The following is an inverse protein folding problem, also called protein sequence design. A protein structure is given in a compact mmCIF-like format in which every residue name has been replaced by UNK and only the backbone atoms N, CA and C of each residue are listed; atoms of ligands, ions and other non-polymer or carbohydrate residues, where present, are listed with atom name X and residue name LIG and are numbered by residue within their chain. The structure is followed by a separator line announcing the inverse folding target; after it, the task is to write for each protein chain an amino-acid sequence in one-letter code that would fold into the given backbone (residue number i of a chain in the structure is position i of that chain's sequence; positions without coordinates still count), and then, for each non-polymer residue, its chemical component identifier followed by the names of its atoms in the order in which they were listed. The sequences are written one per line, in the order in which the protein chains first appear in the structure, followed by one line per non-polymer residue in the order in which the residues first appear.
data_IF_648184524328
#
_entry.id   IF_648184524328
#
_cell.length_a   1.000
_cell.length_b   1.000
_cell.length_c   1.000
_cell.angle_alpha   90.00
_cell.angle_beta   90.00
_cell.angle_gamma   90.00
#
_symmetry.space_group_name_H-M   'P 1'
#
loop_
_entity.id
_entity.type
_entity.pdbx_description
1 polymer ?
#
# COMPACT_ATOMS: atom_id res chain seq x y z
N UNK A 1 7.96 -30.97 -2.20
CA UNK A 1 6.69 -30.78 -0.57
C UNK A 1 5.90 -29.75 -0.68
N UNK A 2 4.62 -30.37 -0.91
CA UNK A 2 3.40 -28.80 -1.65
C UNK A 2 3.85 -26.88 -0.44
N UNK A 3 3.93 -26.22 -0.70
CA UNK A 3 4.01 -24.84 -0.25
C UNK A 3 3.31 -24.73 1.06
N UNK A 4 3.20 -24.39 2.40
CA UNK A 4 2.34 -24.59 3.50
C UNK A 4 1.27 -23.33 3.34
N UNK A 5 0.34 -23.35 3.63
CA UNK A 5 -0.79 -22.79 3.81
C UNK A 5 -0.26 -21.27 4.44
N UNK A 6 -0.51 -20.26 3.91
CA UNK A 6 0.22 -18.78 4.56
C UNK A 6 -1.52 -18.12 5.09
N UNK A 7 -0.48 -18.18 6.65
CA UNK A 7 -2.10 -17.48 7.24
C UNK A 7 -2.19 -15.87 7.80
N UNK A 8 -2.73 -15.34 7.33
CA UNK A 8 -2.77 -14.01 8.34
C UNK A 8 -3.66 -13.82 9.31
N UNK A 9 -2.67 -14.27 10.58
CA UNK A 9 -3.79 -13.67 11.77
C UNK A 9 -4.00 -12.81 12.52
N UNK A 10 -5.41 -12.33 12.66
CA UNK A 10 -6.03 -10.96 13.02
C UNK A 10 -6.85 -11.18 14.52
N UNK A 11 -6.42 -10.42 15.17
CA UNK A 11 -6.80 -10.54 17.03
C UNK A 11 -7.36 -9.23 17.55
N UNK A 12 -8.38 -8.94 18.55
CA UNK A 12 -8.30 -7.96 18.53
C UNK A 12 -7.06 -7.70 20.50
N UNK A 13 -6.51 -6.95 20.07
CA UNK A 13 -5.46 -6.44 20.63
C UNK A 13 -4.15 -7.25 20.73
N UNK A 14 -2.68 -6.88 21.23
CA UNK A 14 -1.40 -7.74 20.92
C UNK A 14 -1.62 -8.58 21.71
N UNK A 15 -2.43 -9.41 23.09
CA UNK A 15 -2.28 -10.29 23.59
C UNK A 15 -3.50 -11.31 23.57
N UNK A 16 -4.64 -11.15 22.88
CA UNK A 16 -5.76 -12.12 22.34
C UNK A 16 -5.32 -13.05 20.95
N UNK A 17 -5.25 -14.45 21.28
CA UNK A 17 -5.56 -15.15 20.56
C UNK A 17 -3.85 -15.55 20.04
N UNK A 18 -3.19 -15.36 21.14
CA UNK A 18 -1.82 -15.76 21.01
C UNK A 18 -1.54 -17.33 21.23
N UNK A 19 -2.31 -18.25 22.37
CA UNK A 19 -2.00 -19.67 22.22
C UNK A 19 -2.37 -20.14 21.06
N UNK A 20 -3.98 -19.74 20.76
CA UNK A 20 -4.56 -19.95 19.38
C UNK A 20 -3.81 -20.10 17.78
N UNK A 21 -2.64 -18.47 17.72
CA UNK A 21 -1.79 -18.73 16.57
C UNK A 21 -0.61 -19.71 16.87
N UNK A 22 -0.58 -19.67 17.95
CA UNK A 22 1.18 -20.73 18.05
C UNK A 22 0.62 -22.13 17.84
N UNK A 23 -0.79 -22.55 18.28
CA UNK A 23 -1.16 -23.72 17.94
C UNK A 23 -1.29 -23.93 16.67
N UNK A 24 -1.63 -23.04 15.56
CA UNK A 24 -2.32 -23.63 14.42
C UNK A 24 -0.54 -23.17 13.63
N UNK A 25 0.50 -22.40 14.43
CA UNK A 25 1.27 -22.51 13.36
C UNK A 25 2.38 -23.78 13.65
N UNK A 26 2.14 -24.65 15.08
CA UNK A 26 2.62 -26.05 15.11
C UNK A 26 2.55 -26.44 14.10
N UNK A 27 1.52 -26.71 13.38
CA UNK A 27 1.30 -27.13 11.58
C UNK A 27 2.43 -27.13 10.34
N UNK A 28 3.17 -28.03 10.52
CA UNK A 28 4.02 -27.66 9.06
C UNK A 28 3.97 -27.40 8.27
N UNK A 29 2.09 -28.07 7.40
CA UNK A 29 1.21 -26.98 6.72
C UNK A 29 0.85 -25.92 6.29
N UNK A 30 1.17 -25.04 7.77
CA UNK A 30 0.48 -23.90 7.84
C UNK A 30 1.85 -23.07 8.31
N UNK A 31 1.71 -22.13 7.76
CA UNK A 31 2.97 -20.43 8.00
C UNK A 31 2.23 -19.57 8.63
N UNK A 32 1.99 -18.94 9.46
CA UNK A 32 1.56 -17.77 10.12
C UNK A 32 2.21 -16.52 9.88
N UNK A 33 1.94 -15.57 9.01
CA UNK A 33 2.83 -14.69 7.76
C UNK A 33 2.60 -13.28 9.19
N UNK A 34 1.75 -13.21 9.53
CA UNK A 34 1.90 -12.31 10.76
C UNK A 34 0.54 -12.19 11.56
N UNK A 35 1.04 -11.60 12.74
CA UNK A 35 -0.33 -11.04 13.77
C UNK A 35 -0.77 -9.73 13.26
N UNK A 36 -1.87 -9.59 13.46
CA UNK A 36 -2.41 -7.90 13.88
C UNK A 36 -3.33 -7.77 14.73
N UNK A 37 -3.16 -6.71 15.34
CA UNK A 37 -4.30 -6.61 16.22
C UNK A 37 -5.49 -5.46 16.15
N UNK A 38 -5.58 -5.09 14.82
CA UNK A 38 -7.04 -4.27 14.16
C UNK A 38 -7.40 -4.83 13.04
N UNK A 39 -8.88 -5.03 12.49
CA UNK A 39 -8.83 -4.73 10.92
C UNK A 39 -8.47 -3.72 10.30
N UNK A 40 -7.91 -2.62 10.62
CA UNK A 40 -7.35 -1.59 9.68
C UNK A 40 -6.10 -2.29 9.26
N UNK A 41 -5.16 -2.48 10.49
CA UNK A 41 -3.28 -3.21 10.15
C UNK A 41 -3.61 -4.46 8.97
N UNK A 42 -4.95 -5.22 9.20
CA UNK A 42 -4.88 -6.36 8.67
C UNK A 42 -5.45 -6.25 7.09
N UNK A 43 -6.03 -5.10 6.76
CA UNK A 43 -6.20 -4.76 5.36
C UNK A 43 -4.93 -4.53 4.33
N UNK A 44 -3.71 -3.93 5.31
CA UNK A 44 -2.87 -3.43 4.37
C UNK A 44 -1.66 -4.60 4.46
N UNK A 45 -1.94 -5.49 5.71
CA UNK A 45 -1.13 -6.78 5.57
C UNK A 45 -1.55 -7.63 4.73
N UNK A 46 -3.08 -8.14 4.07
CA UNK A 46 -4.04 -8.92 3.25
C UNK A 46 -3.27 -8.63 1.83
N UNK A 47 -3.14 -7.38 1.71
CA UNK A 47 -2.39 -6.69 0.46
C UNK A 47 -1.34 -7.04 -0.06
N UNK A 48 -0.14 -6.91 1.20
CA UNK A 48 0.60 -6.54 1.44
C UNK A 48 1.62 -8.14 1.05
N UNK A 49 0.62 -9.18 2.21
CA UNK A 49 1.66 -10.77 2.30
C UNK A 49 0.80 -11.48 1.18
N UNK A 50 -0.43 -11.17 1.09
CA UNK A 50 -1.62 -12.29 -0.33
C UNK A 50 -1.52 -13.24 0.30
N UNK A 51 -1.99 -13.72 1.67
CA UNK A 51 -2.10 -14.82 2.10
C UNK A 51 -3.16 -15.90 1.50
N UNK A 52 -2.87 -16.76 1.95
CA UNK A 52 -3.77 -17.83 1.11
C UNK A 52 -5.35 -18.08 2.19
N UNK A 53 -5.44 -17.43 3.38
CA UNK A 53 -6.29 -17.18 4.24
C UNK A 53 -6.47 -16.20 5.66
N UNK A 54 -6.80 -15.75 5.60
CA UNK A 54 -7.44 -14.68 6.91
C UNK A 54 -7.61 -15.24 7.34
N UNK A 55 -7.76 -15.34 9.23
CA UNK A 55 -8.32 -16.08 9.91
C UNK A 55 -8.39 -15.01 11.18
N UNK A 56 -9.87 -14.62 11.67
CA UNK A 56 -10.34 -13.91 12.44
C UNK A 56 -10.44 -14.61 13.78
N UNK A 57 -9.46 -13.96 14.52
CA UNK A 57 -9.96 -14.57 16.39
C UNK A 57 -10.72 -13.53 17.16
N UNK A 58 -12.42 -13.56 16.93
CA UNK A 58 -13.15 -12.70 17.11
C UNK A 58 -13.29 -13.20 18.67
N UNK A 59 -12.97 -11.82 19.44
CA UNK A 59 -14.12 -11.50 21.08
C UNK A 59 -14.56 -10.40 20.67
N UNK A 60 -14.41 -9.93 19.61
CA UNK A 60 -15.44 -8.64 19.33
C UNK A 60 -15.03 -7.44 18.05
N UNK A 61 -14.77 -8.19 17.27
CA UNK A 61 -14.81 -7.23 15.83
C UNK A 61 -15.51 -6.66 16.02
N UNK A 62 -15.25 -5.06 15.75
CA UNK A 62 -16.66 -4.43 15.61
C UNK A 62 -17.35 -4.43 13.95
N UNK A 63 -18.52 -4.41 13.99
CA UNK A 63 -19.16 -4.46 12.62
C UNK A 63 -18.84 -4.00 11.74
N UNK A 64 -17.95 -2.52 11.53
CA UNK A 64 -17.48 -1.87 11.07
C UNK A 64 -16.36 -2.77 10.24
N UNK A 65 -15.25 -2.97 11.15
CA UNK A 65 -13.74 -3.71 11.47
C UNK A 65 -14.23 -5.00 10.69
N UNK A 66 -15.17 -5.98 10.83
CA UNK A 66 -15.14 -7.32 10.28
C UNK A 66 -15.61 -7.05 8.67
N UNK A 67 -16.78 -5.51 8.31
CA UNK A 67 -16.85 -5.60 7.11
C UNK A 67 -15.91 -4.95 5.92
N UNK A 68 -14.64 -4.34 6.49
CA UNK A 68 -13.58 -3.41 6.09
C UNK A 68 -12.66 -4.81 5.67
N UNK A 69 -12.29 -5.77 6.44
CA UNK A 69 -11.66 -6.86 6.29
C UNK A 69 -11.73 -8.42 5.68
N UNK A 70 -13.57 -8.45 5.38
CA UNK A 70 -13.79 -9.10 4.68
C UNK A 70 -14.34 -8.61 3.03
N UNK A 71 -14.74 -7.23 3.26
CA UNK A 71 -13.84 -6.42 1.46
C UNK A 71 -12.30 -6.93 1.01
N UNK A 72 -11.28 -6.46 1.74
CA UNK A 72 -10.12 -6.30 1.72
C UNK A 72 -10.15 -7.59 1.57
N UNK A 73 -10.46 -8.80 2.27
CA UNK A 73 -9.66 -10.41 1.93
C UNK A 73 -10.99 -10.61 0.64
N UNK A 74 -11.78 -10.28 -0.01
CA UNK A 74 -12.33 -10.81 -1.31
C UNK A 74 -11.59 -10.04 -2.27
N UNK A 75 -11.07 -8.18 -2.04
CA UNK A 75 -10.64 -8.01 -3.00
C UNK A 75 -8.81 -9.16 -3.66
N UNK A 76 -8.55 -9.57 -2.22
CA UNK A 76 -7.15 -10.09 -2.21
C UNK A 76 -7.82 -11.45 -2.80
N UNK A 77 -8.61 -11.87 -2.62
CA UNK A 77 -8.98 -13.63 -3.14
C UNK A 77 -8.78 -14.43 -1.71
N UNK A 78 -8.90 -13.94 -0.96
CA UNK A 78 -8.29 -14.70 0.65
C UNK A 78 -9.53 -15.14 1.69
N UNK A 79 -10.21 -16.04 1.26
CA UNK A 79 -11.21 -16.56 2.22
C UNK A 79 -10.99 -16.33 3.69
N UNK A 80 -11.84 -14.90 4.49
CA UNK A 80 -12.24 -15.59 6.04
C UNK A 80 -12.30 -16.04 6.95
N UNK A 81 -11.72 -16.98 7.72
CA UNK A 81 -12.14 -17.91 8.80
C UNK A 81 -12.08 -17.43 9.90
N UNK A 82 -13.48 -17.33 10.66
CA UNK A 82 -13.52 -16.84 11.72
C UNK A 82 -13.58 -18.48 13.37
N UNK A 83 -12.90 -17.75 13.87
CA UNK A 83 -12.23 -18.22 15.24
C UNK A 83 -13.08 -18.21 16.45
N UNK A 84 -14.01 -18.22 16.83
CA UNK A 84 -15.25 -17.66 17.94
C UNK A 84 -14.01 -17.77 19.59
N UNK A 85 -13.81 -17.23 20.01
CA UNK A 85 -13.58 -17.29 21.66
C UNK A 85 -14.09 -17.41 22.16
N UNK A 86 -15.95 -16.90 21.87
CA UNK A 86 -16.81 -16.91 23.02
C UNK A 86 -17.54 -17.62 24.01
N UNK A 87 -17.00 -18.89 22.99
CA UNK A 87 -17.75 -20.27 23.32
C UNK A 87 -17.07 -21.32 23.71
N UNK A 88 -15.82 -20.94 24.80
CA UNK A 88 -15.14 -22.12 25.17
C UNK A 88 -14.49 -22.88 24.20
N UNK A 89 -13.89 -23.68 24.51
CA UNK A 89 -13.20 -24.40 23.29
C UNK A 89 -14.18 -25.25 22.12
N UNK A 90 -15.00 -24.74 21.65
CA UNK A 90 -16.00 -25.38 20.45
C UNK A 90 -15.54 -26.39 19.52
N UNK A 91 -14.42 -25.29 19.15
CA UNK A 91 -13.42 -26.03 18.01
C UNK A 91 -12.15 -26.59 18.45
N UNK A 92 -11.71 -27.68 18.24
CA UNK A 92 -10.26 -28.54 18.40
C UNK A 92 -9.32 -27.31 17.69
N UNK A 93 -7.84 -26.83 18.07
CA UNK A 93 -7.12 -26.78 16.93
C UNK A 93 -6.76 -27.91 15.91
N UNK A 94 -7.08 -28.97 15.82
CA UNK A 94 -7.29 -29.92 14.76
C UNK A 94 -8.12 -29.44 13.65
N UNK A 95 -9.30 -29.21 14.10
CA UNK A 95 -10.30 -28.86 13.27
C UNK A 95 -10.32 -27.77 12.91
N UNK A 96 -9.86 -26.27 13.74
CA UNK A 96 -9.33 -25.40 13.32
C UNK A 96 -8.10 -25.54 12.18
N UNK A 97 -7.27 -26.09 12.30
CA UNK A 97 -6.10 -26.59 11.36
C UNK A 97 -6.66 -26.96 9.80
N UNK A 98 -7.65 -28.19 10.28
CA UNK A 98 -8.02 -28.77 9.07
C UNK A 98 -8.82 -27.87 8.32
N UNK A 99 -9.80 -27.14 9.02
CA UNK A 99 -10.73 -25.65 8.04
C UNK A 99 -9.28 -24.69 7.56
N UNK A 100 -8.32 -24.39 8.06
CA UNK A 100 -6.96 -22.97 7.23
C UNK A 100 -7.14 -24.32 6.28
N UNK A 101 -6.04 -25.30 6.09
CA UNK A 101 -5.74 -26.33 5.13
C UNK A 101 -6.60 -26.19 3.55
N UNK A 102 -8.03 -26.30 4.35
CA UNK A 102 -9.13 -27.01 3.20
C UNK A 102 -9.50 -25.69 2.54
N UNK A 103 -9.36 -24.00 3.27
CA UNK A 103 -9.51 -23.01 2.72
C UNK A 103 -8.40 -22.59 1.96
N UNK A 104 -6.97 -22.95 2.18
CA UNK A 104 -6.19 -22.70 1.87
C UNK A 104 -5.81 -23.32 -0.16
N UNK A 105 -6.35 -24.23 0.29
CA UNK A 105 -5.95 -25.65 -1.24
C UNK A 105 -7.11 -24.48 -2.10
N UNK A 106 -8.75 -24.45 -1.98
CA UNK A 106 -9.60 -23.95 -2.45
C UNK A 106 -8.98 -22.64 -2.92
N UNK A 107 -8.41 -21.50 -2.06
CA UNK A 107 -8.35 -20.44 -2.43
C UNK A 107 -7.26 -20.85 -3.75
N UNK A 108 -5.93 -21.45 -3.74
CA UNK A 108 -5.15 -22.05 -4.84
C UNK A 108 -5.28 -22.42 -5.96
N UNK A 109 -7.01 -23.42 -6.11
CA UNK A 109 -6.99 -23.96 -7.08
C UNK A 109 -8.03 -22.74 -8.04
N UNK A 110 -8.49 -21.86 -7.43
CA UNK A 110 -9.34 -20.33 -7.84
C UNK A 110 -8.17 -18.95 -7.82
N UNK A 111 -7.11 -18.96 -7.99
CA UNK A 111 -6.84 -17.57 -7.92
C UNK A 111 -7.85 -16.07 -8.38
N UNK A 112 -8.22 -15.53 -7.21
CA UNK A 112 -8.62 -14.28 -8.05
C UNK A 112 -7.83 -13.41 -8.72
N UNK A 113 -8.02 -13.12 -10.03
CA UNK A 113 -7.53 -12.64 -10.99
C UNK A 113 -7.79 -10.67 -11.16
N UNK A 114 -7.10 -9.68 -10.77
CA UNK A 114 -7.58 -8.43 -10.83
C UNK A 114 -8.34 -7.90 -12.22
N UNK A 115 -9.32 -7.73 -12.03
CA UNK A 115 -10.01 -7.40 -13.40
C UNK A 115 -9.45 -6.00 -14.12
N UNK A 116 -9.14 -6.00 -15.40
CA UNK A 116 -7.97 -4.66 -16.51
C UNK A 116 -9.10 -3.35 -15.94
N UNK A 117 -7.98 -2.70 -15.55
CA UNK A 117 -9.31 -0.98 -15.22
C UNK A 117 -9.23 -0.55 -16.93
N UNK A 118 -10.18 -0.27 -17.77
CA UNK A 118 -9.84 0.34 -18.72
C UNK A 118 -9.45 1.80 -18.80
N UNK A 119 -7.93 2.52 -19.44
CA UNK A 119 -7.34 3.04 -19.28
C UNK A 119 -6.54 3.10 -20.74
N UNK A 120 -5.36 4.25 -20.68
CA UNK A 120 -3.97 4.63 -22.00
C UNK A 120 -3.50 3.25 -21.90
N UNK A 121 -3.10 2.91 -23.53
CA UNK A 121 -2.08 2.11 -23.91
C UNK A 121 -0.81 2.23 -23.01
N UNK A 122 -0.10 1.23 -22.71
CA UNK A 122 1.57 1.30 -22.24
C UNK A 122 2.18 2.43 -23.55
N UNK A 123 2.06 2.30 -24.43
CA UNK A 123 2.66 3.19 -25.19
C UNK A 123 2.31 5.10 -25.12
N UNK A 124 1.01 4.81 -24.81
CA UNK A 124 0.77 6.25 -24.68
C UNK A 124 1.26 6.88 -23.25
N UNK A 125 1.21 6.07 -22.11
CA UNK A 125 1.83 6.25 -20.80
C UNK A 125 3.08 6.55 -20.96
N UNK A 126 4.24 5.85 -21.64
CA UNK A 126 4.92 5.89 -21.99
C UNK A 126 5.66 7.33 -23.02
N UNK A 127 5.15 7.60 -23.36
CA UNK A 127 5.16 8.79 -23.88
C UNK A 127 5.03 10.12 -23.15
N UNK A 128 4.17 10.04 -22.24
CA UNK A 128 3.76 10.90 -21.48
C UNK A 128 4.90 10.89 -20.33
N UNK A 129 5.65 10.12 -20.15
CA UNK A 129 6.53 9.91 -19.34
C UNK A 129 7.77 10.42 -19.44
N UNK A 130 8.15 11.32 -20.75
CA UNK A 130 9.59 11.65 -21.49
C UNK A 130 9.38 13.09 -19.92
N UNK A 131 8.31 13.71 -19.92
CA UNK A 131 7.96 14.75 -19.60
C UNK A 131 8.35 15.36 -18.00
N UNK A 132 8.42 13.68 -17.13
CA UNK A 132 8.25 14.23 -15.81
C UNK A 132 9.39 13.92 -15.44
N UNK A 133 10.13 14.10 -14.24
CA UNK A 133 11.50 14.06 -14.01
C UNK A 133 11.20 13.29 -12.53
N UNK A 134 10.55 13.21 -11.95
CA UNK A 134 10.07 12.36 -10.59
C UNK A 134 8.66 12.09 -10.34
N UNK A 135 8.40 10.85 -9.64
CA UNK A 135 7.52 10.18 -9.25
C UNK A 135 7.13 10.53 -8.30
N UNK A 136 6.36 10.80 -7.39
CA UNK A 136 6.09 10.51 -5.96
C UNK A 136 4.59 10.46 -5.46
N UNK A 137 4.26 9.48 -4.92
CA UNK A 137 3.24 8.78 -4.33
C UNK A 137 2.91 7.90 -2.65
N UNK A 138 2.19 8.73 -2.21
CA UNK A 138 1.93 8.27 -0.59
C UNK A 138 0.66 7.71 -0.34
N UNK A 139 0.57 6.82 0.61
CA UNK A 139 -0.51 5.95 0.93
C UNK A 139 -0.31 5.41 2.21
N UNK A 140 -1.38 5.04 2.85
CA UNK A 140 -2.16 4.25 4.34
C UNK A 140 -2.79 3.13 4.00
N UNK A 141 -3.72 3.35 4.38
CA UNK A 141 -5.25 2.11 4.63
C UNK A 141 -5.81 2.04 3.34
N UNK A 142 -5.23 0.56 2.90
CA UNK A 142 -6.00 0.58 1.69
C UNK A 142 -5.00 0.55 0.35
N UNK A 143 -3.87 1.64 0.81
CA UNK A 143 -2.66 1.80 -0.14
C UNK A 143 -1.91 0.70 -0.97
N UNK A 144 -1.90 -0.27 -0.13
CA UNK A 144 -1.09 -1.57 -0.78
C UNK A 144 -1.87 -1.74 -1.96
N UNK A 145 -2.88 -2.06 -1.93
CA UNK A 145 -4.12 -2.28 -3.53
C UNK A 145 -3.64 -1.36 -4.06
N UNK A 146 -4.51 -0.02 -3.69
CA UNK A 146 -3.82 1.45 -4.47
C UNK A 146 -2.62 1.42 -5.66
N UNK A 147 -1.43 0.84 -5.02
CA UNK A 147 -0.40 1.06 -5.61
C UNK A 147 -0.25 -0.09 -6.39
N UNK A 148 -0.68 -1.85 -6.02
CA UNK A 148 -0.84 -2.55 -6.87
C UNK A 148 -1.15 -2.14 -8.41
N UNK A 149 -2.50 -1.53 -8.18
CA UNK A 149 -3.68 -1.28 -9.00
C UNK A 149 -2.94 0.25 -10.33
N UNK A 150 -2.29 0.82 -9.54
CA UNK A 150 -1.89 1.94 -10.24
C UNK A 150 -0.16 1.64 -11.26
N UNK A 151 0.55 1.17 -9.80
CA UNK A 151 2.22 0.73 -10.71
C UNK A 151 1.91 -0.07 -11.65
N UNK A 152 1.15 -1.12 -11.61
CA UNK A 152 1.07 -2.58 -12.42
C UNK A 152 0.66 -1.71 -13.77
N UNK A 153 0.34 -0.49 -14.34
CA UNK A 153 -0.20 0.30 -15.46
C UNK A 153 1.05 1.12 -15.82
N UNK A 154 2.21 1.34 -14.90
CA UNK A 154 3.52 2.17 -14.90
C UNK A 154 4.23 1.68 -16.01
N UNK A 155 4.82 2.31 -17.45
CA UNK A 155 5.84 1.76 -18.46
C UNK A 155 6.95 1.67 -17.68
N UNK A 156 7.74 0.21 -18.45
CA UNK A 156 9.31 0.09 -17.76
C UNK A 156 10.27 0.95 -17.54
N UNK A 157 9.92 2.14 -18.68
CA UNK A 157 11.26 2.97 -18.09
C UNK A 157 10.79 4.27 -17.69
N UNK A 158 9.31 4.23 -16.75
CA UNK A 158 9.09 4.81 -15.83
C UNK A 158 10.41 5.69 -15.42
N UNK A 159 9.79 7.19 -15.33
CA UNK A 159 10.33 8.22 -14.34
C UNK A 159 10.99 7.43 -12.90
N UNK A 160 12.16 8.24 -12.15
CA UNK A 160 12.63 7.50 -11.13
C UNK A 160 11.20 7.86 -10.06
N UNK A 161 10.69 6.73 -8.75
CA UNK A 161 9.33 7.38 -9.08
C UNK A 161 9.72 6.32 -7.00
N UNK A 162 9.52 7.75 -5.95
CA UNK A 162 9.24 7.07 -4.61
C UNK A 162 8.02 6.91 -4.20
N UNK A 163 8.16 5.68 -3.43
CA UNK A 163 6.69 5.30 -2.86
C UNK A 163 6.87 5.56 -0.93
N UNK A 164 5.92 6.43 -0.48
CA UNK A 164 6.08 6.21 0.88
C UNK A 164 4.58 5.33 1.39
N UNK A 165 4.42 4.18 1.87
CA UNK A 165 3.49 3.39 1.90
C UNK A 165 3.81 3.56 3.47
N UNK A 166 1.93 3.55 4.85
CA UNK A 166 2.87 3.52 6.32
C UNK A 166 2.55 1.84 6.04
N UNK A 167 3.56 1.10 6.91
CA UNK A 167 3.96 -0.34 6.98
C UNK A 167 4.78 -0.40 7.66
N UNK A 168 4.82 -1.56 8.78
CA UNK A 168 6.10 -1.94 9.93
C UNK A 168 6.87 -2.35 8.82
N UNK A 169 8.23 -2.34 9.44
CA UNK A 169 9.52 -2.19 8.79
C UNK A 169 9.49 -4.06 8.36
N UNK A 170 8.67 -5.01 9.07
CA UNK A 170 9.12 -6.13 8.50
C UNK A 170 8.46 -6.57 7.20
N UNK A 171 7.45 -5.72 6.79
CA UNK A 171 6.70 -6.14 5.45
C UNK A 171 7.40 -4.99 4.37
N UNK A 172 8.14 -4.06 4.60
CA UNK A 172 8.46 -3.08 3.58
C UNK A 172 8.79 -3.63 2.28
N UNK A 173 9.85 -4.65 2.33
CA UNK A 173 11.05 -5.50 1.76
C UNK A 173 10.32 -6.46 0.83
N UNK A 174 9.60 -7.36 1.79
CA UNK A 174 8.10 -8.12 1.30
C UNK A 174 7.16 -7.23 0.14
N UNK A 175 6.80 -6.20 0.32
CA UNK A 175 5.99 -5.45 -0.48
C UNK A 175 6.42 -5.33 -1.50
N UNK A 176 7.73 -4.46 -1.49
CA UNK A 176 8.52 -4.16 -2.71
C UNK A 176 8.93 -5.64 -3.69
N UNK A 177 9.44 -6.53 -3.45
CA UNK A 177 9.35 -7.66 -3.40
C UNK A 177 7.92 -8.12 -4.74
N UNK A 178 6.92 -7.83 -4.18
CA UNK A 178 5.38 -8.21 -4.67
C UNK A 178 5.43 -7.42 -5.72
N UNK A 179 5.64 -5.76 -5.98
CA UNK A 179 4.91 -5.01 -6.57
C UNK A 179 6.34 -5.23 -8.06
N UNK A 180 7.20 -5.67 -7.77
CA UNK A 180 8.68 -5.79 -8.64
C UNK A 180 7.93 -6.60 -9.59
N UNK A 181 6.91 -8.04 -8.98
CA UNK A 181 6.90 -9.42 -9.64
C UNK A 181 5.57 -8.98 -10.48
N UNK A 182 4.84 -7.76 -10.28
CA UNK A 182 3.29 -7.11 -10.67
C UNK A 182 3.56 -6.45 -11.94
N UNK A 183 4.74 -5.76 -11.80
CA UNK A 183 5.07 -4.25 -12.59
C UNK A 183 5.36 -4.14 -13.81
N UNK A 184 5.66 -3.79 -14.42
CA UNK A 184 7.08 -3.55 -15.51
C UNK A 184 8.37 -2.94 -15.20
N UNK A 185 7.89 -1.84 -14.61
CA UNK A 185 9.60 -1.19 -13.56
C UNK A 185 10.09 -1.88 -12.59
N UNK A 186 11.58 -2.18 -12.50
CA UNK A 186 12.25 -2.73 -11.51
C UNK A 186 11.60 -1.57 -10.05
N UNK A 187 11.30 -2.65 -8.96
CA UNK A 187 10.43 -2.14 -7.97
C UNK A 187 11.71 -2.89 -6.91
N UNK A 188 11.74 -1.72 -5.68
CA UNK A 188 12.93 -1.84 -4.31
C UNK A 188 12.58 -1.06 -3.36
N UNK A 189 13.08 -1.91 -2.43
CA UNK A 189 13.15 -1.36 -1.10
C UNK A 189 14.14 -0.22 -1.33
N UNK A 190 13.91 1.11 -0.72
CA UNK A 190 15.02 2.39 -0.72
C UNK A 190 16.00 1.92 0.56
N UNK A 191 17.49 2.11 -0.36
CA UNK A 191 18.46 2.48 1.11
C UNK A 191 18.71 3.99 1.08
N UNK A 192 19.84 4.14 1.92
CA UNK A 192 20.32 5.58 1.76
C UNK A 192 21.51 5.54 1.05
N UNK A 193 21.51 6.63 -0.30
CA UNK A 193 22.33 6.81 -1.64
C UNK A 193 21.77 6.06 -2.76
N UNK A 194 20.54 5.65 -2.60
CA UNK A 194 19.90 4.72 -3.78
C UNK A 194 20.12 5.44 -4.95
N UNK A 195 20.55 5.39 -6.26
CA UNK A 195 20.41 6.62 -6.98
C UNK A 195 19.02 6.33 -7.37
N UNK A 196 18.64 7.47 -7.80
CA UNK A 196 17.07 7.59 -9.03
C UNK A 196 17.21 7.36 -9.83
N UNK A 197 16.85 6.32 -10.54
CA UNK A 197 17.05 6.15 -12.04
C UNK A 197 15.83 5.80 -12.64
N UNK A 198 15.32 5.92 -13.96
CA UNK A 198 14.01 5.63 -14.86
C UNK A 198 14.20 4.03 -14.85
N UNK A 199 13.31 3.42 -15.02
CA UNK A 199 12.64 2.78 -14.94
C UNK A 199 12.73 1.92 -13.28
N UNK A 200 12.76 2.42 -12.54
CA UNK A 200 12.85 2.33 -10.99
C UNK A 200 11.93 2.96 -10.05
N UNK A 201 11.53 2.30 -9.19
CA UNK A 201 10.24 2.03 -8.31
C UNK A 201 10.92 2.10 -6.67
N UNK A 202 11.18 2.88 -5.83
CA UNK A 202 11.59 3.04 -4.73
C UNK A 202 10.72 2.87 -3.25
N UNK A 203 10.73 1.93 -2.69
CA UNK A 203 9.46 2.13 -1.47
C UNK A 203 10.39 2.50 -0.57
N UNK A 204 9.64 3.37 0.35
CA UNK A 204 10.34 3.46 1.50
C UNK A 204 10.74 2.70 2.48
N UNK A 205 11.56 2.24 2.93
CA UNK A 205 11.80 1.72 4.37
C UNK A 205 10.74 1.56 5.47
N UNK A 206 10.03 1.26 6.11
CA UNK A 206 9.62 1.22 7.26
C UNK A 206 10.67 1.02 8.53
N UNK A 207 10.46 2.20 9.74
CA UNK A 207 11.24 1.86 10.75
C UNK A 207 11.99 3.13 11.22
N UNK A 208 13.24 3.33 11.62
CA UNK A 208 14.04 4.16 12.49
C UNK A 208 14.29 5.69 11.30
N UNK A 209 14.15 5.15 9.83
CA UNK A 209 14.21 6.30 8.80
C UNK A 209 12.92 7.41 7.95
N UNK A 210 13.02 8.29 7.99
CA UNK A 210 12.32 9.41 6.82
C UNK A 210 13.33 8.72 5.43
N UNK A 211 12.43 8.83 4.52
CA UNK A 211 13.21 8.84 2.89
C UNK A 211 12.54 10.18 2.85
N UNK A 212 13.92 10.85 1.70
CA UNK A 212 13.83 11.98 1.14
C UNK A 212 14.86 11.72 0.43
N UNK A 213 14.48 12.95 -0.78
CA UNK A 213 14.89 13.10 -1.90
C UNK A 213 16.37 14.22 -1.66
N UNK A 214 17.23 13.83 -2.37
CA UNK A 214 18.17 14.20 -2.64
C UNK A 214 18.57 14.73 -4.68
N UNK A 215 18.61 15.93 -4.90
CA UNK A 215 18.44 16.13 -6.63
C UNK A 215 19.60 16.87 -6.77
N UNK A 216 20.06 18.05 -5.93
CA UNK A 216 21.58 18.08 -6.42
C UNK A 216 22.47 17.97 -5.37
N UNK A 217 24.29 17.47 -5.56
CA UNK A 217 24.42 17.12 -6.71
C UNK A 217 24.46 16.35 -7.84
N UNK A 218 23.46 15.18 -6.32
CA UNK A 218 23.56 13.73 -7.32
C UNK A 218 21.92 13.26 -6.86
N UNK A 219 21.00 13.08 -8.41
CA UNK A 219 19.72 12.39 -7.79
C UNK A 219 20.35 11.06 -6.75
N UNK A 220 19.91 11.04 -5.72
CA UNK A 220 19.38 10.13 -4.47
C UNK A 220 18.27 10.31 -3.78
N UNK A 221 18.15 9.27 -3.46
CA UNK A 221 17.21 8.92 -2.37
C UNK A 221 18.53 8.80 -0.77
N UNK A 222 17.87 9.56 0.18
CA UNK A 222 18.38 9.92 1.33
C UNK A 222 17.24 9.16 2.63
N UNK A 223 17.70 8.81 3.50
CA UNK A 223 17.33 7.88 4.84
C UNK A 223 17.45 8.40 5.90
N UNK A 224 16.50 9.70 6.85
CA UNK A 224 17.11 10.55 7.41
C UNK A 224 16.25 9.87 9.25
N UNK A 225 17.41 9.48 9.89
CA UNK A 225 16.56 8.83 11.00
C UNK A 225 16.16 10.25 12.34
N UNK A 226 15.07 11.12 11.47
CA UNK A 226 14.53 11.71 12.62
C UNK A 226 13.56 11.52 13.35
N UNK A 227 12.88 11.86 13.90
CA UNK A 227 11.37 12.02 14.72
C UNK A 227 10.02 11.62 14.23
N UNK A 228 9.13 10.34 14.19
CA UNK A 228 7.85 10.67 13.55
C UNK A 228 7.18 11.51 13.30
N UNK A 229 6.96 11.77 12.22
CA UNK A 229 6.07 13.36 11.63
C UNK A 229 4.57 12.34 11.66
N UNK A 230 3.48 13.23 12.25
CA UNK A 230 2.24 13.03 11.92
C UNK A 230 1.74 11.62 12.58
N UNK A 231 3.08 10.81 13.57
CA UNK A 231 3.00 9.49 14.03
C UNK A 231 3.01 8.69 13.51
N UNK A 232 4.09 8.71 12.05
CA UNK A 232 4.50 7.62 10.69
C UNK A 232 5.84 7.78 10.64
N UNK A 233 6.63 7.16 10.49
CA UNK A 233 7.94 6.92 10.17
C UNK A 233 8.19 5.67 9.31
N UNK A 234 8.49 5.79 7.79
CA UNK A 234 8.58 6.97 7.20
C UNK A 234 7.05 7.99 7.14
N UNK A 235 7.24 9.21 7.14
CA UNK A 235 6.34 10.04 6.95
C UNK A 235 5.85 10.58 4.77
N UNK A 236 5.27 10.83 4.56
CA UNK A 236 4.55 11.10 3.00
C UNK A 236 5.19 12.61 3.18
N UNK A 237 4.61 13.53 4.08
CA UNK A 237 5.13 14.74 3.93
C UNK A 237 6.09 15.32 4.28
N UNK A 238 7.40 14.40 5.18
CA UNK A 238 8.75 14.72 4.59
C UNK A 238 9.26 14.10 3.59
N UNK A 239 8.78 13.51 2.73
CA UNK A 239 9.27 12.70 1.38
C UNK A 239 8.82 13.92 0.50
N UNK A 240 7.45 14.27 0.70
CA UNK A 240 7.01 15.87 -0.07
C UNK A 240 7.86 16.45 -0.45
N UNK A 241 7.82 17.15 1.24
CA UNK A 241 8.26 18.25 1.39
C UNK A 241 9.99 18.44 1.30
N UNK A 242 10.96 17.32 1.15
CA UNK A 242 12.08 17.03 0.97
C UNK A 242 11.78 17.29 -0.73
N UNK A 243 11.18 16.56 -1.94
CA UNK A 243 11.17 16.74 -2.99
C UNK A 243 10.83 18.39 -3.10
N UNK A 244 10.16 19.44 -2.97
CA UNK A 244 9.60 20.58 -3.12
C UNK A 244 11.14 21.52 -2.73
N UNK A 245 11.60 21.29 -1.40
CA UNK A 245 12.83 22.05 -1.15
C UNK A 245 13.98 21.77 -1.80
N UNK A 246 13.94 20.17 -3.13
CA UNK A 246 15.11 20.20 -3.44
C UNK A 246 14.80 20.47 -5.24
N UNK A 247 14.00 21.03 -5.38
CA UNK A 247 14.04 22.31 -6.78
C UNK A 247 14.09 21.06 -7.90
N UNK A 248 13.54 19.88 -7.16
CA UNK A 248 13.18 18.90 -8.42
C UNK A 248 11.89 19.33 -9.73
N UNK A 249 12.62 19.76 -11.26
CA UNK A 249 11.80 19.94 -11.68
C UNK A 249 10.70 19.23 -12.48
N UNK A 250 9.76 19.66 -12.80
CA UNK A 250 8.38 18.45 -13.56
C UNK A 250 8.37 17.35 -12.76
N UNK A 251 8.39 17.35 -10.76
CA UNK A 251 7.20 16.46 -10.15
C UNK A 251 5.74 15.97 -10.37
N UNK A 252 5.64 15.31 -10.68
CA UNK A 252 4.30 14.25 -9.95
C UNK A 252 3.96 13.74 -9.05
N UNK A 253 2.81 13.75 -8.17
CA UNK A 253 2.81 13.70 -6.62
C UNK A 253 1.55 13.21 -6.77
N UNK A 254 0.90 12.03 -6.12
CA UNK A 254 -0.12 11.34 -5.70
C UNK A 254 -0.04 10.88 -4.58
N UNK A 255 -1.38 11.59 -3.87
CA UNK A 255 -1.85 11.04 -2.55
C UNK A 255 -2.79 10.50 -2.35
N UNK A 256 -2.72 8.77 -2.34
CA UNK A 256 -4.11 7.97 -2.57
C UNK A 256 -4.40 7.71 -1.27
N UNK A 257 -5.48 6.91 -0.92
CA UNK A 257 -6.32 6.35 0.32
C UNK A 257 -5.57 6.21 1.62
N UNK A 258 -5.89 6.74 2.73
CA UNK A 258 -4.98 6.32 3.97
C UNK A 258 -5.56 7.41 5.25
N UNK A 259 -5.51 6.71 6.14
CA UNK A 259 -6.23 7.38 7.21
C UNK A 259 -5.25 8.46 7.87
N UNK A 260 -5.82 9.77 8.41
CA UNK A 260 -4.97 10.63 9.05
C UNK A 260 -4.68 12.26 7.48
N UNK A 261 -4.29 12.57 7.81
CA UNK A 261 -3.66 13.85 7.36
C UNK A 261 -1.86 13.93 6.51
N UNK A 262 -1.34 12.98 7.05
CA UNK A 262 -0.21 13.02 6.28
C UNK A 262 0.47 12.69 5.27
N UNK A 263 0.67 14.11 4.10
CA UNK A 263 1.19 13.93 3.08
C UNK A 263 0.68 15.02 2.23
N UNK A 264 -0.38 15.81 3.45
CA UNK A 264 -1.38 17.00 2.42
C UNK A 264 -0.60 18.06 2.55
N UNK A 265 0.37 18.25 3.48
CA UNK A 265 1.21 19.37 3.86
C UNK A 265 2.66 18.97 2.54
N UNK A 266 2.83 18.27 2.74
CA UNK A 266 3.63 17.78 1.70
C UNK A 266 3.25 18.28 -0.02
N UNK A 267 2.30 17.72 0.00
CA UNK A 267 1.83 18.09 -1.45
C UNK A 267 1.35 19.32 -1.79
N UNK A 268 1.02 20.21 -0.80
CA UNK A 268 0.94 21.67 -1.28
C UNK A 268 2.45 21.92 -1.02
N UNK A 269 3.34 22.24 -0.58
CA UNK A 269 4.58 22.60 -0.86
C UNK A 269 5.03 21.93 -2.15
N UNK A 270 5.02 20.81 -2.58
CA UNK A 270 5.31 20.17 -4.20
C UNK A 270 4.10 21.38 -5.08
N UNK A 271 3.14 21.36 -4.93
CA UNK A 271 2.16 22.27 -5.89
C UNK A 271 2.82 23.43 -5.43
N UNK A 272 2.96 24.40 -4.68
CA UNK A 272 3.58 25.47 -4.52
C UNK A 272 5.26 25.89 -5.27
N UNK A 273 6.00 24.58 -5.43
CA UNK A 273 6.78 24.61 -5.98
C UNK A 273 6.80 24.41 -8.02
N UNK A 274 5.49 24.54 -7.85
CA UNK A 274 4.94 23.93 -9.75
C UNK A 274 4.83 22.78 -9.73
N UNK A 275 4.76 21.87 -9.20
CA UNK A 275 4.74 20.72 -9.40
C UNK A 275 3.34 20.57 -9.09
N UNK A 276 2.87 18.73 -10.05
CA UNK A 276 1.43 18.45 -10.46
C UNK A 276 1.19 17.77 -9.37
N UNK A 277 -0.23 18.01 -8.92
CA UNK A 277 -0.88 16.89 -7.79
C UNK A 277 -1.91 16.62 -7.91
N UNK A 278 -2.10 15.09 -7.11
CA UNK A 278 -3.41 14.14 -7.69
C UNK A 278 -3.37 13.93 -6.26
N UNK A 279 -5.07 13.75 -6.03
CA UNK A 279 -5.48 12.75 -5.15
C UNK A 279 -6.20 11.94 -5.70
N UNK A 280 -6.46 10.58 -4.73
CA UNK A 280 -7.24 9.78 -5.14
C UNK A 280 -8.93 10.52 -4.60
N UNK A 281 -9.40 10.07 -5.53
CA UNK A 281 -11.43 10.28 -5.24
C UNK A 281 -11.98 9.60 -3.52
N UNK A 282 -13.17 10.46 -3.83
CA UNK A 282 -13.95 9.67 -2.00
C UNK A 282 -14.36 8.12 -2.79
N UNK A 283 -14.72 8.23 -3.68
CA UNK A 283 -15.80 7.15 -3.99
C UNK A 283 -14.68 5.97 -3.81
N UNK A 284 -13.33 6.13 -4.87
CA UNK A 284 -12.53 5.28 -4.66
C UNK A 284 -11.25 4.30 -3.67
N UNK A 285 -11.58 5.57 -2.69
CA UNK A 285 -10.83 5.59 -1.49
C UNK A 285 -11.07 4.55 -1.06
N UNK A 286 -10.13 3.22 0.30
CA UNK A 286 -10.77 2.68 1.38
C UNK A 286 -10.52 3.64 2.47
N UNK A 287 -10.07 4.55 2.73
CA UNK A 287 -10.15 5.11 4.07
C UNK A 287 -9.90 6.93 2.82
N UNK A 288 -10.99 8.02 2.80
CA UNK A 288 -10.82 8.97 2.11
C UNK A 288 -10.57 9.95 3.77
N UNK A 289 -9.48 9.80 4.25
CA UNK A 289 -8.00 10.65 4.99
C UNK A 289 -7.13 11.70 4.42
N UNK A 290 -6.47 11.05 3.81
CA UNK A 290 -5.61 12.08 3.51
C UNK A 290 -5.91 12.50 2.45
N UNK A 291 -6.62 11.99 1.18
CA UNK A 291 -7.16 12.91 0.23
C UNK A 291 -7.63 13.82 0.40
N UNK A 292 -8.61 13.29 1.71
CA UNK A 292 -9.39 14.86 1.28
C UNK A 292 -9.07 15.72 2.69
N UNK A 293 -8.00 15.81 3.66
CA UNK A 293 -6.89 16.37 4.13
C UNK A 293 -6.22 17.29 3.29
N UNK A 294 -5.72 17.25 2.50
CA UNK A 294 -4.82 17.39 1.18
C UNK A 294 -5.84 18.18 0.34
N UNK A 295 -7.02 18.10 -0.30
CA UNK A 295 -8.33 18.56 -0.59
C UNK A 295 -8.51 20.12 0.20
N UNK A 296 -8.97 19.86 1.43
CA UNK A 296 -9.30 20.89 2.27
C UNK A 296 -8.71 22.12 2.23
N UNK A 297 -7.16 21.63 2.40
CA UNK A 297 -5.45 23.17 2.28
C UNK A 297 -5.35 23.63 1.09
N UNK A 298 -6.60 23.01 -0.35
CA UNK A 298 -5.81 23.16 -1.38
C UNK A 298 -4.43 23.06 -2.09
N UNK A 299 -4.23 21.62 -1.85
CA UNK A 299 -3.15 21.00 -1.89
C UNK A 299 -3.27 20.14 -3.55
N UNK A 300 -3.95 20.00 -4.18
CA UNK A 300 -4.62 19.50 -4.88
C UNK A 300 -5.33 20.00 -5.96
N UNK A 301 -4.47 19.37 -7.50
CA UNK A 301 -4.74 20.12 -8.73
C UNK A 301 -5.81 18.98 -9.20
N UNK A 302 -5.84 17.81 -9.33
CA UNK A 302 -7.02 16.50 -9.42
C UNK A 302 -7.30 15.80 -8.39
N UNK A 303 -8.82 16.25 -8.37
CA UNK A 303 -9.28 14.87 -7.20
C UNK A 303 -9.68 13.55 -8.92
N UNK A 304 -9.09 12.16 -8.75
CA UNK A 304 -8.95 11.27 -9.19
C UNK A 304 -9.01 9.88 -9.48
N UNK A 305 -10.03 9.18 -9.88
CA UNK A 305 -10.75 7.49 -9.32
C UNK A 305 -9.46 6.50 -9.61
N UNK A 306 -9.11 5.65 -8.86
CA UNK A 306 -7.77 5.12 -8.36
C UNK A 306 -7.56 4.25 -9.87
N UNK A 307 -8.43 4.25 -10.67
CA UNK A 307 -8.04 3.42 -12.06
C UNK A 307 -7.49 4.49 -13.18
N UNK A 308 -7.93 5.89 -12.95
CA UNK A 308 -7.46 6.37 -13.67
C UNK A 308 -6.03 7.36 -13.44
N UNK A 309 -5.52 7.10 -12.03
CA UNK A 309 -4.66 7.64 -11.28
C UNK A 309 -2.69 7.41 -12.68
N UNK A 310 -2.62 6.36 -13.08
CA UNK A 310 -1.86 6.40 -13.55
C UNK A 310 -1.98 7.35 -14.95
N UNK A 311 -2.71 7.10 -15.80
CA UNK A 311 -3.25 7.84 -16.75
C UNK A 311 -3.07 9.14 -16.54
N UNK A 312 -3.73 9.64 -15.14
CA UNK A 312 -3.30 11.52 -14.98
C UNK A 312 -1.46 11.52 -14.69
N UNK A 313 -1.19 10.54 -13.61
CA UNK A 313 0.41 11.15 -13.64
C UNK A 313 1.23 11.29 -15.32
N UNK A 314 1.34 10.69 -16.19
CA UNK A 314 1.56 10.06 -17.31
C UNK A 314 0.53 11.22 -18.51
N UNK A 315 -0.39 11.61 -18.15
CA UNK A 315 -0.96 12.61 -19.09
C UNK A 315 -0.79 13.79 -18.73
N UNK A 316 -0.05 14.79 -19.93
CA UNK A 316 0.31 16.27 -19.19
C UNK A 316 -1.03 16.99 -19.38
N UNK A 317 -2.15 16.59 -19.61
CA UNK A 317 -3.43 17.08 -20.35
C UNK A 317 -4.61 16.64 -20.33
N UNK A 318 -4.56 15.78 -19.07
CA UNK A 318 -5.62 15.32 -18.63
C UNK A 318 -6.75 16.52 -17.99
N UNK A 319 -7.28 16.69 -18.50
CA UNK A 319 -8.55 18.23 -18.93
C UNK A 319 -9.62 17.85 -17.31
N UNK A 320 -8.94 18.64 -16.47
CA UNK A 320 -10.34 18.42 -14.87
C UNK A 320 -11.13 18.65 -15.57
N UNK A 321 -12.13 17.34 -15.56
CA UNK A 321 -13.29 17.58 -15.39
C UNK A 321 -13.65 17.71 -13.70
N UNK A 322 -13.78 19.35 -13.26
CA UNK A 322 -14.22 19.96 -12.11
C UNK A 322 -15.17 19.19 -11.67
N UNK A 323 -14.93 18.22 -10.34
CA UNK A 323 -15.67 18.45 -9.60
C UNK A 323 -16.34 19.66 -8.98
N UNK A 324 -17.81 20.17 -9.28
CA UNK A 324 -18.20 21.46 -8.46
C UNK A 324 -19.32 20.17 -7.10
#
# INVERSE_FOLDING_TARGET
MKRPVRVLFVADGPAAGGATAAAIGADPAIEVLARCASAVEAVDLIAALAPDVVLLYASAADPGGRALLERAAAEGGAPVLVADARNGPAESYSALRERVRGAGAARRAHPARPAPSPGASPSQLARGAQGVSLIAIGASTGGVEALVRVLSRFPADTPPTVVVQHMPALFTASFAARLDSLCAPTVREAWDGAPLERGCVYVAPGGPAHLEVQWIPARRVRLTPTEPVNRHRPSVDVAFASIARAGVPHVVAALLTGMGRDGAEGLRAIRAAGGRTIAQDRDSSTVYGMPRAALEIGAVDHATPLGAIADAIFSPDAAVKEAI
#
